data_IF_987124882137
#
_entry.id   IF_987124882137
#
_cell.length_a   1.000
_cell.length_b   1.000
_cell.length_c   1.000
_cell.angle_alpha   90.00
_cell.angle_beta   90.00
_cell.angle_gamma   90.00
#
_symmetry.space_group_name_H-M   'P 1'
#
loop_
_entity.id
_entity.type
_entity.pdbx_description
1 polymer ?
#
# COMPACT_ATOMS: atom_id res chain seq x y z
N UNK A 1 65.45 -10.54 24.74
CA UNK A 1 64.78 -9.32 23.47
C UNK A 1 63.65 -9.04 23.75
N UNK A 2 63.64 -8.31 25.03
CA UNK A 2 63.50 -6.90 25.10
C UNK A 2 61.90 -6.69 24.48
N UNK A 3 60.96 -5.45 25.33
CA UNK A 3 60.38 -5.26 26.31
C UNK A 3 58.99 -4.71 26.62
N UNK A 4 58.38 -4.97 27.29
CA UNK A 4 57.82 -4.64 28.76
C UNK A 4 57.74 -3.26 28.47
N UNK A 5 56.58 -2.51 29.00
CA UNK A 5 56.13 -1.10 29.98
C UNK A 5 56.31 0.19 29.35
N UNK A 6 55.52 1.26 29.28
CA UNK A 6 54.66 1.59 30.16
C UNK A 6 54.08 2.75 30.14
N UNK A 7 53.10 3.03 30.87
CA UNK A 7 51.82 4.28 32.08
C UNK A 7 51.77 5.46 30.33
N UNK A 8 50.75 5.96 30.68
CA UNK A 8 50.20 7.62 30.44
C UNK A 8 48.58 7.52 30.80
N UNK A 9 48.61 7.98 32.09
CA UNK A 9 47.04 8.63 32.66
C UNK A 9 47.30 9.65 32.43
N UNK A 10 45.67 10.46 31.66
CA UNK A 10 45.33 11.62 32.44
C UNK A 10 43.81 11.71 32.63
N UNK A 11 43.73 12.12 33.59
CA UNK A 11 41.69 12.78 34.07
C UNK A 11 40.62 12.38 34.09
N UNK A 12 39.84 11.96 34.68
CA UNK A 12 38.59 12.40 35.06
C UNK A 12 37.97 13.16 34.72
N UNK A 13 36.69 13.59 33.99
CA UNK A 13 36.02 14.43 34.01
C UNK A 13 34.66 13.99 34.00
N UNK A 14 33.67 13.94 35.53
CA UNK A 14 32.33 13.65 35.77
C UNK A 14 32.09 15.09 35.60
N UNK A 15 30.92 15.00 34.04
CA UNK A 15 29.79 16.10 34.08
C UNK A 15 28.71 15.29 34.61
N UNK A 16 27.74 15.78 35.36
CA UNK A 16 26.53 15.48 36.19
C UNK A 16 25.67 16.26 35.45
N UNK A 17 24.12 16.38 35.30
CA UNK A 17 22.97 17.08 35.08
C UNK A 17 23.12 17.55 33.79
N UNK A 18 22.02 17.65 32.96
CA UNK A 18 20.50 17.29 32.70
C UNK A 18 20.10 16.81 31.98
N UNK A 19 18.45 16.21 31.98
CA UNK A 19 17.40 16.40 30.75
C UNK A 19 17.21 17.12 30.11
N UNK A 20 18.17 17.47 29.14
CA UNK A 20 17.04 18.26 27.85
C UNK A 20 16.07 17.69 27.56
N UNK A 21 14.94 18.34 27.77
CA UNK A 21 13.35 18.30 27.70
C UNK A 21 13.40 18.04 26.25
N UNK A 22 12.97 16.74 25.03
CA UNK A 22 12.39 16.51 23.68
C UNK A 22 11.02 17.67 23.87
N UNK A 23 11.60 19.02 23.36
CA UNK A 23 10.38 19.79 22.91
C UNK A 23 9.67 19.26 21.71
N UNK A 24 8.44 18.98 21.73
CA UNK A 24 7.74 18.66 20.48
C UNK A 24 8.03 19.39 19.58
N UNK A 25 8.77 19.34 18.38
CA UNK A 25 8.63 19.89 17.09
C UNK A 25 6.92 19.60 16.56
N UNK A 26 6.32 20.29 17.09
CA UNK A 26 5.05 20.06 16.12
C UNK A 26 5.58 20.13 15.04
N UNK A 27 5.38 19.24 14.28
CA UNK A 27 6.06 19.12 12.86
C UNK A 27 4.54 19.79 11.56
N UNK A 28 4.61 20.69 11.58
CA UNK A 28 3.80 21.01 10.47
C UNK A 28 3.61 20.26 9.44
N UNK A 29 2.39 20.21 8.96
CA UNK A 29 1.68 19.20 7.75
C UNK A 29 2.57 20.05 6.44
N UNK A 30 3.46 18.82 5.92
CA UNK A 30 4.25 19.09 4.58
C UNK A 30 3.24 20.10 3.22
N UNK A 31 3.05 21.13 2.95
CA UNK A 31 2.74 21.80 1.56
C UNK A 31 2.49 20.45 0.92
N UNK A 32 0.95 20.07 1.22
CA UNK A 32 0.39 19.12 0.03
C UNK A 32 0.81 18.75 -1.49
N UNK A 33 1.57 18.31 -1.64
CA UNK A 33 2.65 18.36 -3.10
C UNK A 33 1.32 17.79 -4.08
N UNK A 34 1.22 18.96 -4.99
CA UNK A 34 0.11 18.71 -5.99
C UNK A 34 0.40 17.81 -7.00
N UNK A 35 -0.02 16.36 -6.85
CA UNK A 35 0.75 15.26 -7.75
C UNK A 35 0.48 15.73 -9.32
N UNK A 36 1.36 15.32 -9.82
CA UNK A 36 1.20 15.13 -11.09
C UNK A 36 -0.08 14.03 -11.81
N UNK A 37 -1.08 14.35 -12.09
CA UNK A 37 -2.38 13.19 -12.77
C UNK A 37 -1.59 12.09 -13.68
N UNK A 38 -0.56 12.16 -14.58
CA UNK A 38 0.27 11.84 -15.64
C UNK A 38 0.91 10.47 -14.85
N UNK A 39 1.63 10.79 -13.23
CA UNK A 39 2.33 10.02 -12.29
C UNK A 39 1.69 9.47 -12.16
N UNK A 40 1.51 7.39 -12.13
CA UNK A 40 0.82 6.43 -11.29
C UNK A 40 0.51 6.70 -10.24
N UNK A 41 -0.43 7.21 -9.60
CA UNK A 41 -0.29 7.01 -7.79
C UNK A 41 -0.29 6.40 -6.78
N UNK A 42 0.36 6.41 -6.17
CA UNK A 42 0.77 5.44 -4.96
C UNK A 42 -0.68 4.90 -4.25
N UNK A 43 -2.12 5.14 -4.91
CA UNK A 43 -3.01 4.53 -4.65
C UNK A 43 -2.84 2.84 -4.84
N UNK A 44 -2.00 2.11 -4.98
CA UNK A 44 -1.22 0.94 -4.97
C UNK A 44 -2.75 -0.17 -5.06
N UNK A 45 -2.95 -0.65 -5.97
CA UNK A 45 -4.27 -1.78 -6.17
C UNK A 45 -4.61 -2.04 -4.89
N UNK A 46 -6.00 -1.28 -5.00
CA UNK A 46 -6.76 -1.66 -3.55
C UNK A 46 -7.13 -2.79 -3.24
N UNK A 47 -7.22 -3.25 -4.53
CA UNK A 47 -7.06 -5.00 -4.24
C UNK A 47 -5.92 -6.16 -3.86
N UNK A 48 -5.41 -5.05 -3.75
CA UNK A 48 -4.10 -6.00 -3.53
C UNK A 48 -4.14 -5.40 -1.41
N UNK A 49 -4.20 -4.54 -1.14
CA UNK A 49 -4.13 -4.01 0.50
C UNK A 49 -5.47 -4.83 0.95
N UNK A 50 -6.63 -4.65 0.26
CA UNK A 50 -7.77 -5.84 0.76
C UNK A 50 -7.48 -7.17 0.91
N UNK A 51 -6.92 -7.29 0.28
CA UNK A 51 -6.94 -9.17 -0.10
C UNK A 51 -5.43 -9.43 0.93
N UNK A 52 -4.50 -8.38 1.44
CA UNK A 52 -3.57 -8.95 2.52
C UNK A 52 -4.36 -8.56 3.68
N UNK A 53 -4.78 -7.54 3.97
CA UNK A 53 -5.68 -7.13 5.21
C UNK A 53 -7.09 -8.01 5.47
N UNK A 54 -7.21 -8.88 4.58
CA UNK A 54 -8.22 -9.86 4.85
C UNK A 54 -7.05 -11.18 5.60
N UNK A 55 -6.18 -11.48 4.89
CA UNK A 55 -5.53 -12.58 4.79
C UNK A 55 -4.48 -12.64 6.49
N UNK A 56 -4.25 -11.22 6.81
CA UNK A 56 -3.51 -10.80 7.61
C UNK A 56 -4.61 -11.05 9.36
N UNK A 57 -5.96 -10.39 9.06
CA UNK A 57 -6.65 -10.55 10.02
C UNK A 57 -7.31 -12.17 10.35
N UNK A 58 -7.41 -13.01 8.99
CA UNK A 58 -7.77 -14.03 9.09
C UNK A 58 -6.31 -14.61 10.17
N UNK A 59 -5.13 -14.65 9.61
CA UNK A 59 -4.19 -15.49 10.61
C UNK A 59 -3.63 -14.78 12.15
N UNK A 60 -4.25 -13.66 12.24
CA UNK A 60 -3.90 -13.11 13.45
C UNK A 60 -4.48 -14.09 14.34
N UNK A 61 -6.21 -13.71 14.03
CA UNK A 61 -7.28 -14.45 14.73
C UNK A 61 -7.04 -15.95 15.38
N UNK A 62 -6.32 -16.38 14.21
CA UNK A 62 -6.52 -18.04 14.05
C UNK A 62 -5.01 -18.80 15.00
N UNK A 63 -4.02 -17.69 14.83
CA UNK A 63 -2.29 -17.86 15.35
C UNK A 63 -2.78 -17.47 16.79
N UNK A 64 -3.15 -16.70 16.88
CA UNK A 64 -3.41 -15.97 18.33
C UNK A 64 -2.21 -14.99 19.03
N UNK A 65 -2.24 -13.60 17.57
CA UNK A 65 -1.21 -13.02 17.99
C UNK A 65 -1.20 -12.09 18.70
N UNK A 66 0.18 -11.65 19.38
CA UNK A 66 -0.22 -10.51 19.79
C UNK A 66 0.09 -9.19 19.02
N UNK A 67 0.10 -8.08 19.39
CA UNK A 67 0.50 -6.58 18.62
C UNK A 67 1.54 -6.53 17.95
N UNK A 68 2.93 -6.95 18.43
CA UNK A 68 3.95 -6.73 17.53
C UNK A 68 4.05 -7.57 16.14
N UNK A 69 3.33 -9.29 16.75
CA UNK A 69 3.67 -10.20 15.51
C UNK A 69 2.55 -10.02 14.42
N UNK A 70 1.21 -9.09 14.95
CA UNK A 70 0.15 -9.02 13.91
C UNK A 70 0.48 -8.01 12.53
N UNK A 71 1.38 -7.02 13.78
CA UNK A 71 2.19 -5.67 12.83
C UNK A 71 2.88 -6.79 11.58
N UNK A 72 3.75 -7.17 12.41
CA UNK A 72 5.05 -7.90 11.73
C UNK A 72 4.72 -8.54 10.39
N UNK A 73 3.60 -9.64 10.58
CA UNK A 73 2.60 -10.30 9.40
C UNK A 73 1.96 -9.38 8.83
N UNK A 74 0.97 -8.10 9.31
CA UNK A 74 0.31 -7.70 8.55
C UNK A 74 1.58 -6.73 6.95
N UNK A 75 2.75 -6.42 7.49
CA UNK A 75 3.57 -5.78 6.81
C UNK A 75 4.16 -7.00 5.57
N UNK A 76 4.44 -8.08 5.40
CA UNK A 76 5.14 -9.53 5.51
C UNK A 76 4.19 -9.67 4.48
N UNK A 77 2.60 -9.62 4.75
CA UNK A 77 1.67 -10.02 3.74
C UNK A 77 1.22 -9.03 3.03
N UNK A 78 1.22 -7.77 3.20
CA UNK A 78 1.15 -6.73 1.95
C UNK A 78 2.31 -6.53 1.24
N UNK A 79 3.64 -7.10 1.20
CA UNK A 79 5.03 -7.22 0.22
C UNK A 79 4.41 -8.49 -0.34
N UNK A 80 3.93 -9.24 0.30
CA UNK A 80 3.62 -10.97 -0.43
C UNK A 80 2.24 -10.69 -1.60
N UNK A 81 1.46 -10.33 -1.17
CA UNK A 81 0.19 -9.81 -1.98
C UNK A 81 0.82 -8.74 -3.29
N UNK A 82 1.53 -7.89 -3.11
CA UNK A 82 2.06 -7.02 -3.95
C UNK A 82 2.90 -7.92 -4.77
N UNK A 83 3.98 -8.75 -4.64
CA UNK A 83 4.42 -9.87 -5.47
C UNK A 83 3.41 -10.23 -6.53
N UNK A 84 2.72 -11.32 -5.15
CA UNK A 84 1.81 -12.07 -6.10
C UNK A 84 0.46 -11.14 -7.32
N UNK A 85 0.40 -10.46 -6.58
CA UNK A 85 -0.36 -9.51 -8.14
C UNK A 85 0.30 -9.41 -9.48
N UNK A 86 1.68 -8.66 -8.92
CA UNK A 86 2.55 -8.24 -10.20
C UNK A 86 2.83 -9.67 -11.15
N UNK A 87 3.42 -11.20 -9.91
CA UNK A 87 2.94 -12.30 -10.77
C UNK A 87 2.11 -12.91 -11.52
N UNK A 88 0.63 -12.76 -10.88
CA UNK A 88 -0.18 -12.60 -11.39
C UNK A 88 -0.29 -11.47 -13.15
N UNK A 89 -0.34 -10.45 -12.90
CA UNK A 89 -0.68 -9.47 -14.45
C UNK A 89 0.71 -10.28 -15.39
N UNK A 90 1.85 -10.16 -14.81
CA UNK A 90 3.09 -11.17 -15.57
C UNK A 90 2.77 -12.20 -16.45
N UNK A 91 2.44 -12.91 -15.44
CA UNK A 91 1.91 -14.19 -16.38
C UNK A 91 0.53 -14.83 -16.74
N UNK A 92 -0.58 -13.98 -16.83
CA UNK A 92 -2.00 -14.39 -17.24
C UNK A 92 -2.24 -15.06 -18.11
N UNK A 93 -1.26 -15.42 -18.95
CA UNK A 93 -1.13 -16.57 -20.05
C UNK A 93 -0.22 -18.00 -19.59
N UNK A 94 0.30 -18.02 -18.76
CA UNK A 94 1.30 -18.79 -18.09
C UNK A 94 1.30 -18.85 -17.03
N UNK A 95 0.13 -19.91 -17.02
CA UNK A 95 -0.08 -20.68 -15.62
C UNK A 95 0.89 -21.81 -14.69
N UNK A 96 2.12 -22.28 -15.75
CA UNK A 96 3.39 -23.33 -15.31
C UNK A 96 4.48 -21.97 -14.94
N UNK A 97 4.57 -20.71 -15.28
CA UNK A 97 5.61 -19.74 -14.30
C UNK A 97 4.63 -19.15 -13.67
N UNK A 98 3.58 -18.78 -13.48
CA UNK A 98 2.80 -18.03 -12.62
C UNK A 98 2.61 -19.37 -11.04
N UNK A 99 2.54 -20.56 -11.15
CA UNK A 99 3.06 -21.36 -10.19
C UNK A 99 4.28 -21.49 -9.54
N UNK A 100 5.08 -21.41 -10.25
CA UNK A 100 6.33 -21.40 -9.95
C UNK A 100 6.65 -20.16 -9.15
N UNK A 101 6.53 -19.31 -9.42
CA UNK A 101 6.59 -17.62 -8.88
C UNK A 101 5.78 -17.79 -7.51
N UNK A 102 4.43 -18.07 -7.48
CA UNK A 102 3.84 -17.78 -6.24
C UNK A 102 4.19 -19.06 -5.40
N UNK A 103 4.12 -20.26 -5.80
CA UNK A 103 5.56 -21.14 -4.67
C UNK A 103 7.34 -20.59 -3.76
N UNK A 104 7.66 -19.72 -5.00
CA UNK A 104 8.92 -18.76 -4.57
C UNK A 104 7.91 -17.97 -3.48
N UNK A 105 7.30 -16.74 -3.46
CA UNK A 105 6.32 -16.09 -2.67
C UNK A 105 6.24 -16.91 -1.48
N UNK A 106 5.38 -18.18 -1.91
CA UNK A 106 4.99 -18.37 -0.16
C UNK A 106 6.05 -18.81 0.45
N UNK A 107 7.15 -19.50 0.06
CA UNK A 107 8.32 -19.99 0.59
C UNK A 107 9.23 -18.96 1.05
N UNK A 108 9.16 -17.96 0.97
CA UNK A 108 9.76 -16.25 1.27
C UNK A 108 9.00 -16.29 2.80
N UNK A 109 7.51 -15.97 2.20
CA UNK A 109 6.48 -15.90 3.45
C UNK A 109 7.03 -16.88 4.36
N UNK A 110 7.17 -18.09 4.28
CA UNK A 110 7.46 -18.86 5.40
C UNK A 110 8.63 -18.94 6.48
N UNK A 111 9.52 -18.54 5.52
CA UNK A 111 10.80 -17.88 6.06
C UNK A 111 10.76 -16.89 7.08
N UNK A 112 10.27 -15.82 6.53
CA UNK A 112 9.66 -14.66 7.81
C UNK A 112 8.66 -14.45 8.47
N UNK A 113 7.60 -14.93 8.37
CA UNK A 113 7.21 -15.80 9.76
C UNK A 113 7.93 -16.41 10.54
N UNK A 114 8.72 -17.06 10.35
CA UNK A 114 9.93 -18.52 11.58
C UNK A 114 10.36 -17.16 12.13
N UNK A 115 10.64 -16.04 11.68
CA UNK A 115 11.67 -15.07 12.18
C UNK A 115 10.44 -14.17 13.52
N UNK A 116 9.24 -14.25 13.13
CA UNK A 116 7.98 -13.56 13.56
C UNK A 116 7.51 -14.46 14.67
N UNK A 117 7.17 -15.22 14.78
CA UNK A 117 6.28 -16.46 15.56
C UNK A 117 6.46 -17.37 16.16
N UNK A 118 6.01 -17.63 16.89
CA UNK A 118 6.77 -18.51 18.29
C UNK A 118 6.82 -19.75 17.58
N UNK A 119 7.47 -21.05 18.43
CA UNK A 119 7.70 -21.93 17.68
C UNK A 119 6.40 -22.73 17.37
N UNK A 120 5.41 -22.74 18.52
CA UNK A 120 3.91 -23.37 18.51
C UNK A 120 3.08 -22.76 17.35
N UNK A 121 3.39 -20.91 17.41
CA UNK A 121 2.61 -20.69 16.60
C UNK A 121 3.24 -20.84 15.43
N UNK A 122 4.11 -21.05 14.51
CA UNK A 122 4.60 -21.49 13.78
C UNK A 122 4.37 -22.72 13.05
N UNK A 123 4.72 -23.62 13.66
CA UNK A 123 4.21 -25.28 14.17
C UNK A 123 2.74 -25.05 13.08
N UNK A 124 1.57 -24.19 14.27
CA UNK A 124 0.52 -24.33 13.29
C UNK A 124 0.01 -23.87 12.21
N UNK A 125 0.85 -22.55 12.06
CA UNK A 125 0.89 -21.72 10.58
C UNK A 125 1.21 -22.69 9.43
N UNK A 126 2.58 -23.53 9.30
CA UNK A 126 2.96 -24.54 9.13
C UNK A 126 2.29 -25.26 8.46
N UNK A 127 0.99 -25.97 9.41
CA UNK A 127 -0.04 -27.17 9.40
C UNK A 127 -1.00 -26.27 8.65
N UNK A 128 -1.47 -24.77 9.22
CA UNK A 128 -2.96 -24.00 8.38
C UNK A 128 -2.63 -23.46 6.83
N UNK A 129 -1.21 -23.43 6.66
CA UNK A 129 -0.89 -22.94 5.75
C UNK A 129 -1.63 -23.05 3.85
N UNK A 130 -2.08 -24.02 3.82
CA UNK A 130 -3.03 -24.49 2.60
C UNK A 130 -3.89 -24.09 2.69
N UNK A 131 -4.63 -23.97 4.00
CA UNK A 131 -6.26 -22.99 4.57
C UNK A 131 -5.85 -21.36 3.63
N UNK A 132 -4.71 -20.83 4.11
CA UNK A 132 -4.49 -19.63 4.13
C UNK A 132 -4.22 -19.20 2.68
N UNK A 133 -3.86 -19.83 2.12
CA UNK A 133 -3.69 -19.74 0.90
C UNK A 133 -4.88 -20.06 -0.28
N UNK A 134 -5.60 -21.02 0.38
CA UNK A 134 -6.63 -21.23 -0.66
C UNK A 134 -7.53 -20.06 0.08
N UNK A 135 -7.68 -19.52 1.17
CA UNK A 135 -8.63 -18.12 1.36
C UNK A 135 -8.22 -17.14 0.36
N UNK A 136 -6.82 -17.27 0.46
CA UNK A 136 -6.34 -15.92 -0.18
C UNK A 136 -6.43 -15.94 -1.83
N UNK A 137 -6.66 -17.22 -2.38
CA UNK A 137 -7.38 -17.24 -4.00
C UNK A 137 -8.67 -17.59 -3.86
N UNK A 138 -9.44 -17.97 -3.46
CA UNK A 138 -10.64 -18.04 -3.69
C UNK A 138 -11.11 -16.00 -3.33
N UNK A 139 -10.35 -15.24 -2.24
CA UNK A 139 -10.98 -13.70 -2.60
C UNK A 139 -10.73 -13.10 -3.61
N UNK A 140 -9.44 -13.62 -4.51
CA UNK A 140 -8.90 -12.91 -5.66
C UNK A 140 -10.09 -13.47 -6.61
N UNK A 141 -9.94 -14.56 -6.56
CA UNK A 141 -11.15 -15.18 -7.63
C UNK A 141 -12.47 -14.47 -7.69
N UNK A 142 -12.99 -14.77 -6.76
CA UNK A 142 -14.36 -13.94 -5.96
C UNK A 142 -13.98 -12.35 -6.18
N UNK A 143 -13.40 -11.73 -6.28
CA UNK A 143 -13.01 -10.84 -6.35
C UNK A 143 -12.86 -10.28 -7.95
N UNK A 144 -12.07 -10.91 -8.54
CA UNK A 144 -12.27 -10.59 -10.16
C UNK A 144 -13.30 -10.67 -10.63
N UNK A 145 -14.42 -11.56 -10.17
CA UNK A 145 -15.83 -12.29 -10.62
C UNK A 145 -16.46 -11.15 -10.50
N UNK A 146 -16.59 -10.19 -9.28
CA UNK A 146 -17.57 -9.16 -9.06
C UNK A 146 -17.06 -7.92 -9.86
N UNK A 147 -15.58 -7.99 -9.82
CA UNK A 147 -15.43 -6.54 -10.93
C UNK A 147 -15.66 -6.69 -12.57
N UNK A 148 -15.61 -7.77 -12.78
CA UNK A 148 -16.34 -8.62 -14.39
C UNK A 148 -17.57 -8.09 -14.07
N UNK A 149 -18.19 -8.34 -13.05
CA UNK A 149 -19.88 -8.24 -13.62
C UNK A 149 -20.52 -7.01 -13.25
N UNK A 150 -19.52 -5.81 -12.47
CA UNK A 150 -20.05 -4.74 -12.36
C UNK A 150 -19.58 -3.83 -13.90
N UNK A 151 -18.69 -4.14 -14.43
CA UNK A 151 -18.06 -3.95 -15.95
C UNK A 151 -19.22 -4.21 -16.59
N UNK A 152 -19.80 -5.58 -17.08
CA UNK A 152 -20.92 -5.98 -17.45
C UNK A 152 -22.08 -5.06 -17.19
N UNK A 153 -22.34 -4.69 -16.10
CA UNK A 153 -23.90 -3.99 -15.76
C UNK A 153 -23.35 -2.19 -16.25
N UNK A 154 -22.14 -2.10 -15.81
CA UNK A 154 -21.97 -0.41 -16.54
C UNK A 154 -22.40 -0.24 -17.80
N UNK A 155 -21.68 -0.89 -18.63
CA UNK A 155 -22.06 -1.49 -20.26
C UNK A 155 -23.67 -2.05 -20.20
N UNK A 156 -24.62 -2.98 -19.45
CA UNK A 156 -25.84 -2.80 -20.52
C UNK A 156 -26.58 -2.10 -19.46
N UNK A 157 -26.00 -1.69 -18.38
CA UNK A 157 -27.14 -0.28 -17.69
C UNK A 157 -26.46 0.74 -17.59
N UNK A 158 -25.48 1.88 -18.82
CA UNK A 158 -25.43 2.96 -18.35
C UNK A 158 -25.83 4.19 -17.74
N UNK A 159 -25.41 4.76 -16.76
CA UNK A 159 -26.05 5.81 -16.14
C UNK A 159 -26.63 6.56 -16.80
N UNK A 160 -27.64 7.23 -16.45
CA UNK A 160 -28.21 8.09 -17.88
C UNK A 160 -27.28 9.40 -17.60
N UNK A 161 -26.89 9.95 -19.09
CA UNK A 161 -25.98 11.00 -18.76
C UNK A 161 -26.80 11.84 -18.53
N UNK A 162 -26.54 12.60 -17.55
CA UNK A 162 -27.13 13.74 -16.95
C UNK A 162 -27.47 15.02 -18.14
N UNK A 163 -28.31 15.24 -19.40
CA UNK A 163 -28.22 16.30 -19.99
C UNK A 163 -27.64 17.22 -20.56
N UNK A 164 -26.75 18.06 -19.26
CA UNK A 164 -25.97 19.07 -19.54
C UNK A 164 -24.84 18.92 -19.43
N UNK A 165 -24.02 18.02 -19.33
CA UNK A 165 -22.70 17.78 -19.57
C UNK A 165 -21.78 16.96 -20.60
N UNK A 166 -22.08 16.21 -21.84
CA UNK A 166 -21.98 15.52 -22.54
C UNK A 166 -22.32 16.24 -24.08
N UNK A 167 -21.95 16.86 -24.71
CA UNK A 167 -21.70 17.19 -26.19
C UNK A 167 -20.59 17.45 -26.85
N UNK A 168 -20.02 15.68 -26.96
CA UNK A 168 -19.26 15.86 -28.04
C UNK A 168 -19.83 16.07 -29.81
N UNK A 169 -20.48 16.85 -29.90
CA UNK A 169 -20.59 17.46 -31.40
C UNK A 169 -18.86 18.30 -32.01
N UNK A 170 -18.63 18.32 -33.40
CA UNK A 170 -17.91 18.78 -33.46
C UNK A 170 -17.58 20.59 -33.44
N UNK A 171 -16.36 21.13 -32.84
CA UNK A 171 -16.51 22.44 -32.30
C UNK A 171 -16.72 23.21 -33.04
N UNK A 172 -18.06 23.77 -32.85
CA UNK A 172 -18.37 24.82 -33.56
C UNK A 172 -17.75 26.18 -33.25
N UNK A 173 -17.21 27.04 -34.07
CA UNK A 173 -16.59 28.20 -33.73
C UNK A 173 -17.48 29.40 -34.02
N UNK A 174 -17.81 30.59 -32.58
CA UNK A 174 -17.61 31.20 -32.36
C UNK A 174 -18.78 31.71 -31.09
N UNK A 175 -17.84 32.38 -30.23
CA UNK A 175 -17.72 33.18 -29.01
C UNK A 175 -18.43 34.16 -29.38
N UNK A 176 -19.60 34.93 -29.62
CA UNK A 176 -19.83 36.25 -29.80
C UNK A 176 -19.22 36.90 -28.43
N UNK A 177 -18.08 37.81 -28.90
CA UNK A 177 -17.59 38.89 -28.03
C UNK A 177 -18.78 39.81 -27.63
N UNK A 178 -19.02 40.04 -26.60
CA UNK A 178 -19.63 41.35 -25.86
C UNK A 178 -18.83 42.80 -25.86
N UNK A 179 -18.65 43.69 -26.45
CA UNK A 179 -17.96 44.66 -25.98
C UNK A 179 -18.65 45.87 -24.54
N UNK A 180 -16.99 45.65 -24.08
CA UNK A 180 -17.14 46.43 -23.20
C UNK A 180 -17.20 48.04 -23.34
N UNK A 181 -17.83 48.82 -22.54
CA UNK A 181 -17.97 50.16 -23.10
C UNK A 181 -19.26 51.04 -22.74
N UNK A 182 -19.73 52.28 -21.40
CA UNK A 182 -18.83 52.99 -21.09
C UNK A 182 -18.98 53.65 -19.47
N UNK A 183 -17.63 54.05 -18.96
CA UNK A 183 -17.75 54.37 -18.14
C UNK A 183 -17.98 56.16 -18.19
N UNK A 184 -18.43 57.00 -17.48
CA UNK A 184 -18.59 58.71 -17.38
C UNK A 184 -20.13 58.91 -17.87
N UNK A 185 -20.38 60.32 -16.70
CA UNK A 185 -19.68 61.00 -16.20
C UNK A 185 -20.82 61.58 -15.34
N UNK A 186 -21.08 61.93 -14.08
CA UNK A 186 -22.03 62.54 -13.62
C UNK A 186 -21.21 64.07 -13.35
N UNK A 187 -21.99 65.13 -14.16
CA UNK A 187 -21.24 66.12 -13.76
C UNK A 187 -22.70 67.22 -13.96
N UNK A 188 -22.94 68.27 -12.94
CA UNK A 188 -23.83 68.94 -12.68
C UNK A 188 -25.86 68.81 -13.31
#
# INVERSE_FOLDING_TARGET
>A
MNNCLSLGALACLLALAAPAARAQQVALPPPVAVQDKTQPSPRLNPEATNRAERLSDYMVRDLHLNGYQAARLRAINADKTTKLEAAERLNAKNAPALDQQRTGIMHERDQELRGVLSTDQYSNYYEARGRYNKADRDYASTATQVATEALVKSVQDPAPVRANDATIGPANPKANTRPAGNLGRNAR
#
